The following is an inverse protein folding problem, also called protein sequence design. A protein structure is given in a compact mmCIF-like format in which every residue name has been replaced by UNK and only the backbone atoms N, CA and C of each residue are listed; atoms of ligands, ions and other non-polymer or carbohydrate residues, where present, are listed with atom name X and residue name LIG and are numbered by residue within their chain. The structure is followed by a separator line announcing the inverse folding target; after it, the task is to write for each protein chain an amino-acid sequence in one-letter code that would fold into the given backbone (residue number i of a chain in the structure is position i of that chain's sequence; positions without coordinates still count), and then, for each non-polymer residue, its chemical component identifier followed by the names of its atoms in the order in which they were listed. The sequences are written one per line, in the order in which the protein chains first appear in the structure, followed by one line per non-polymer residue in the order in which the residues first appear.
data_IF_864747111598
#
_entry.id   IF_864747111598
#
_cell.length_a   1.000
_cell.length_b   1.000
_cell.length_c   1.000
_cell.angle_alpha   90.00
_cell.angle_beta   90.00
_cell.angle_gamma   90.00
#
_symmetry.space_group_name_H-M   'P 1'
#
loop_
_entity.id
_entity.type
_entity.pdbx_description
1 polymer ?
#
# COMPACT_ATOMS: atom_id res chain seq x y z
N UNK A 1 7.91 -56.99 0.93
CA UNK A 1 9.55 -56.81 0.57
C UNK A 1 10.22 -55.56 0.04
N UNK A 2 10.78 -55.13 0.79
CA UNK A 2 11.47 -53.84 1.73
C UNK A 2 12.06 -53.49 0.19
N UNK A 3 11.58 -52.53 -0.54
CA UNK A 3 12.70 -51.78 -1.88
C UNK A 3 13.17 -50.68 -1.57
N UNK A 4 14.64 -50.87 -1.10
CA UNK A 4 15.26 -50.00 -0.99
C UNK A 4 15.75 -49.09 -1.85
N UNK A 5 15.88 -48.60 -3.17
CA UNK A 5 15.68 -47.84 -4.21
C UNK A 5 15.00 -47.40 -4.17
N UNK A 6 13.57 -47.70 -4.34
CA UNK A 6 12.80 -47.15 -4.24
C UNK A 6 12.19 -45.74 -2.59
N UNK A 7 12.29 -46.28 -1.65
CA UNK A 7 12.60 -45.75 -0.63
C UNK A 7 13.53 -44.26 -1.01
N UNK A 8 15.16 -44.38 -1.60
CA UNK A 8 15.92 -43.86 -1.22
C UNK A 8 14.91 -42.48 -2.50
N UNK A 9 14.83 -43.02 -3.68
CA UNK A 9 14.19 -42.42 -4.35
C UNK A 9 12.92 -41.30 -4.59
N UNK A 10 12.13 -41.69 -3.02
CA UNK A 10 11.12 -41.17 -2.94
C UNK A 10 11.70 -40.32 -2.20
N UNK A 11 12.67 -40.73 -0.95
CA UNK A 11 13.14 -39.46 0.04
C UNK A 11 13.82 -38.31 -0.48
N UNK A 12 14.60 -38.43 -1.80
CA UNK A 12 15.15 -37.28 -2.86
C UNK A 12 14.38 -36.66 -2.57
N UNK A 13 13.18 -37.32 -3.71
CA UNK A 13 12.18 -36.63 -4.41
C UNK A 13 11.23 -35.66 -3.65
N UNK A 14 10.89 -35.95 -2.28
CA UNK A 14 10.22 -35.42 -1.28
C UNK A 14 11.44 -33.83 -0.93
N UNK A 15 12.64 -34.54 -0.27
CA UNK A 15 13.72 -33.10 -0.31
C UNK A 15 13.67 -32.20 -1.18
N UNK A 16 13.69 -32.66 -2.42
CA UNK A 16 14.04 -32.01 -3.61
C UNK A 16 13.14 -31.11 -3.94
N UNK A 17 11.97 -31.58 -3.69
CA UNK A 17 10.11 -30.99 -4.01
C UNK A 17 9.83 -30.19 -2.74
N UNK A 18 10.27 -30.20 -1.42
CA UNK A 18 10.23 -29.78 -0.35
C UNK A 18 8.38 -30.09 -0.31
N UNK A 19 8.32 -31.39 -0.11
CA UNK A 19 7.17 -32.04 -0.08
C UNK A 19 6.85 -33.31 1.12
N UNK A 20 6.50 -33.17 1.74
CA UNK A 20 5.49 -33.92 2.70
C UNK A 20 5.63 -36.02 2.62
N UNK A 21 6.37 -36.55 3.17
CA UNK A 21 6.22 -37.81 2.36
C UNK A 21 5.27 -38.07 2.74
N UNK A 22 4.22 -38.53 3.64
CA UNK A 22 2.73 -38.08 3.24
C UNK A 22 2.12 -38.09 2.27
N UNK A 23 2.08 -36.37 1.87
CA UNK A 23 1.11 -36.22 0.85
C UNK A 23 1.79 -36.55 -0.57
N UNK A 24 3.12 -37.15 -0.67
CA UNK A 24 3.96 -37.55 -1.59
C UNK A 24 3.27 -38.70 -1.88
N UNK A 25 2.95 -39.53 -0.79
CA UNK A 25 1.75 -40.82 -0.77
C UNK A 25 0.60 -40.63 -1.55
N UNK A 26 0.14 -39.62 -1.26
CA UNK A 26 -1.59 -39.31 -1.63
C UNK A 26 -1.29 -38.69 -3.16
N UNK A 27 -0.18 -38.08 -3.55
CA UNK A 27 -0.19 -37.98 -4.93
C UNK A 27 0.27 -38.92 -5.79
N UNK A 28 1.06 -39.99 -5.45
CA UNK A 28 1.11 -41.55 -6.07
C UNK A 28 0.07 -42.20 -6.32
N UNK A 29 -0.80 -41.94 -5.03
CA UNK A 29 -2.49 -43.18 -4.96
C UNK A 29 -2.47 -42.01 -6.10
N UNK A 30 -3.22 -40.75 -6.13
CA UNK A 30 -4.04 -40.20 -7.29
C UNK A 30 -3.66 -40.12 -8.46
N UNK A 31 -1.97 -40.40 -8.42
CA UNK A 31 -1.61 -40.72 -9.86
C UNK A 31 -1.87 -42.08 -10.85
N UNK A 32 -1.77 -43.43 -9.68
CA UNK A 32 -1.84 -44.41 -10.23
C UNK A 32 -3.62 -44.52 -10.55
N UNK A 33 -4.25 -43.97 -9.68
CA UNK A 33 -5.35 -44.32 -9.97
C UNK A 33 -5.92 -43.17 -11.41
N UNK A 34 -5.89 -42.16 -11.73
CA UNK A 34 -5.68 -41.47 -13.17
C UNK A 34 -5.13 -42.08 -14.46
N UNK A 35 -4.09 -42.72 -13.95
CA UNK A 35 -3.82 -44.08 -15.28
C UNK A 35 -4.20 -45.17 -15.45
N UNK A 36 -4.89 -45.62 -14.13
CA UNK A 36 -6.10 -46.62 -14.16
C UNK A 36 -7.76 -46.01 -14.76
N UNK A 37 -7.81 -45.04 -14.58
CA UNK A 37 -8.98 -44.59 -15.47
C UNK A 37 -8.54 -43.87 -16.63
N UNK A 38 -7.32 -43.47 -16.89
CA UNK A 38 -7.15 -42.72 -18.49
C UNK A 38 -6.89 -44.41 -19.60
N UNK A 39 -6.30 -45.40 -18.81
CA UNK A 39 -6.23 -47.22 -19.54
C UNK A 39 -7.70 -47.81 -19.59
N UNK A 40 -8.35 -48.00 -18.52
CA UNK A 40 -9.67 -48.64 -18.41
C UNK A 40 -10.96 -47.88 -18.62
N UNK A 41 -11.51 -46.21 -18.70
CA UNK A 41 -11.94 -46.11 -18.60
C UNK A 41 -12.90 -45.87 -17.50
N UNK A 42 -12.67 -46.35 -16.73
CA UNK A 42 -13.26 -46.26 -15.53
C UNK A 42 -11.98 -46.60 -14.00
N UNK A 43 -12.07 -46.26 -12.79
CA UNK A 43 -11.41 -46.36 -12.03
C UNK A 43 -12.50 -46.71 -10.40
N UNK A 44 -13.53 -46.37 -10.31
CA UNK A 44 -14.24 -46.78 -9.02
C UNK A 44 -14.03 -47.61 -8.40
N UNK A 45 -13.74 -49.07 -8.94
CA UNK A 45 -13.89 -50.35 -8.16
C UNK A 45 -12.13 -50.51 -8.03
N UNK A 46 -11.26 -49.24 -7.70
CA UNK A 46 -9.96 -49.60 -7.88
C UNK A 46 -9.16 -48.62 -6.63
N UNK A 47 -8.51 -49.74 -5.69
CA UNK A 47 -8.20 -49.12 -4.60
C UNK A 47 -6.34 -49.45 -4.57
N UNK A 48 -5.80 -47.82 -4.32
CA UNK A 48 -4.45 -48.02 -4.28
C UNK A 48 -3.96 -47.68 -3.06
N UNK A 49 -2.77 -48.29 -2.45
CA UNK A 49 -1.99 -48.00 -1.37
C UNK A 49 -0.62 -48.39 -1.68
N UNK A 50 0.05 -46.83 -1.29
CA UNK A 50 1.43 -46.33 -1.52
C UNK A 50 1.70 -46.55 -0.07
N UNK A 51 2.64 -47.55 0.23
CA UNK A 51 3.56 -47.20 1.46
C UNK A 51 5.52 -46.59 0.98
N UNK A 52 5.59 -45.67 1.46
CA UNK A 52 6.72 -44.68 0.86
C UNK A 52 7.78 -45.12 2.15
N UNK A 53 8.01 -45.12 3.32
CA UNK A 53 9.11 -46.14 3.90
C UNK A 53 9.29 -47.67 4.08
N UNK A 54 7.97 -48.43 3.11
CA UNK A 54 8.92 -49.71 2.89
C UNK A 54 8.71 -49.70 1.12
N UNK A 55 8.48 -48.67 0.16
CA UNK A 55 8.62 -48.84 -1.12
C UNK A 55 7.61 -49.95 -1.58
N UNK A 56 6.45 -49.85 -1.33
CA UNK A 56 5.91 -51.02 -1.78
C UNK A 56 4.18 -49.97 -2.39
N UNK A 57 4.13 -50.34 -3.59
CA UNK A 57 2.84 -49.74 -3.90
C UNK A 57 2.14 -50.93 -4.64
N UNK A 58 0.69 -51.14 -4.35
CA UNK A 58 -0.13 -52.18 -4.38
C UNK A 58 -1.57 -51.55 -4.72
N UNK A 59 -1.54 -51.75 -5.86
CA UNK A 59 -3.40 -51.93 -6.58
C UNK A 59 -4.11 -52.60 -6.65
N UNK A 60 -4.99 -52.38 -5.83
CA UNK A 60 -6.22 -53.38 -5.78
C UNK A 60 -7.67 -53.17 -7.03
N UNK A 61 -8.23 -53.93 -7.51
CA UNK A 61 -9.01 -53.78 -8.22
C UNK A 61 -10.40 -55.01 -7.64
N UNK A 62 -10.91 -54.27 -7.14
CA UNK A 62 -12.52 -54.72 -7.31
C UNK A 62 -13.59 -55.20 -7.87
N UNK A 63 -13.70 -56.85 -7.83
CA UNK A 63 -14.74 -57.25 -8.71
C UNK A 63 -15.48 -58.33 -8.09
N UNK A 64 -16.90 -58.11 -8.65
CA UNK A 64 -17.99 -59.19 -8.04
C UNK A 64 -17.95 -60.91 -9.14
N UNK A 65 -18.13 -61.49 -8.06
CA UNK A 65 -17.69 -62.91 -9.42
C UNK A 65 -19.20 -63.31 -9.74
N UNK A 66 -19.03 -63.50 -11.24
CA UNK A 66 -20.69 -63.69 -11.91
C UNK A 66 -20.27 -65.02 -12.30
N UNK A 67 -21.12 -65.64 -12.79
CA UNK A 67 -21.45 -66.75 -13.98
C UNK A 67 -21.07 -65.93 -15.35
N UNK A 68 -21.20 -65.25 -15.68
CA UNK A 68 -21.62 -64.57 -16.99
C UNK A 68 -21.06 -63.01 -16.85
N UNK A 69 -19.73 -62.56 -17.34
CA UNK A 69 -19.59 -61.40 -16.75
C UNK A 69 -19.91 -60.68 -18.08
N UNK A 70 -20.79 -60.01 -18.19
CA UNK A 70 -21.42 -58.05 -18.63
C UNK A 70 -20.69 -57.56 -18.66
N UNK A 71 -19.88 -57.18 -17.45
CA UNK A 71 -19.07 -55.90 -16.92
C UNK A 71 -17.58 -56.76 -17.09
N UNK A 72 -16.41 -56.49 -17.95
CA UNK A 72 -14.90 -57.13 -17.81
C UNK A 72 -13.93 -56.15 -16.55
N UNK A 73 -14.82 -55.42 -16.45
CA UNK A 73 -14.28 -53.94 -15.42
C UNK A 73 -14.19 -54.62 -13.68
N UNK A 74 -15.89 -55.15 -13.57
CA UNK A 74 -16.48 -54.94 -12.79
C UNK A 74 -16.52 -56.45 -12.16
N UNK A 75 -16.26 -57.57 -13.02
CA UNK A 75 -16.55 -58.76 -12.63
C UNK A 75 -15.49 -59.57 -13.24
N UNK A 76 -15.68 -60.89 -12.90
CA UNK A 76 -14.55 -61.91 -12.79
C UNK A 76 -15.25 -63.32 -12.93
N UNK A 77 -15.24 -64.47 -13.76
CA UNK A 77 -15.64 -65.48 -13.53
C UNK A 77 -15.46 -66.31 -12.66
N UNK A 78 -16.25 -67.42 -11.85
CA UNK A 78 -15.62 -68.75 -10.77
C UNK A 78 -14.12 -68.90 -11.36
N UNK A 79 -13.95 -69.26 -12.83
CA UNK A 79 -13.17 -69.78 -13.25
C UNK A 79 -12.04 -69.15 -12.87
N UNK A 80 -11.73 -68.09 -13.85
CA UNK A 80 -10.80 -66.87 -13.71
C UNK A 80 -10.25 -66.27 -12.69
N UNK A 81 -11.25 -66.88 -11.61
CA UNK A 81 -10.96 -65.96 -10.39
C UNK A 81 -10.06 -67.29 -9.96
N UNK A 82 -10.09 -68.54 -9.82
CA UNK A 82 -9.59 -69.74 -9.10
C UNK A 82 -8.37 -70.16 -9.88
N UNK A 83 -8.23 -69.10 -11.15
CA UNK A 83 -7.17 -69.50 -12.03
C UNK A 83 -5.86 -68.53 -11.65
N UNK A 84 -6.24 -67.35 -11.01
CA UNK A 84 -5.64 -66.37 -10.09
C UNK A 84 -5.17 -66.51 -8.83
N UNK A 85 -6.12 -66.94 -7.98
CA UNK A 85 -5.63 -67.59 -6.65
C UNK A 85 -6.42 -68.72 -6.24
N UNK A 86 -4.81 -69.69 -6.74
CA UNK A 86 -5.98 -71.22 -6.44
C UNK A 86 -5.91 -71.43 -5.06
N UNK A 87 -5.57 -70.49 -3.86
CA UNK A 87 -5.93 -70.82 -2.76
C UNK A 87 -7.16 -70.56 -1.94
N UNK A 88 -7.94 -70.20 -2.67
CA UNK A 88 -9.45 -69.50 -2.51
C UNK A 88 -10.35 -70.44 -2.64
N UNK A 89 -10.11 -71.61 -1.80
CA UNK A 89 -11.51 -72.87 -1.77
C UNK A 89 -12.59 -73.22 -1.67
N UNK A 90 -13.28 -71.64 -1.49
CA UNK A 90 -14.57 -71.41 -1.73
C UNK A 90 -14.71 -70.33 -2.31
N UNK A 91 -14.81 -69.84 -3.15
CA UNK A 91 -15.62 -68.37 -4.00
C UNK A 91 -17.07 -69.00 -4.80
N UNK A 92 -17.74 -68.10 -4.44
CA UNK A 92 -19.44 -68.26 -4.98
C UNK A 92 -19.70 -66.94 -5.81
N UNK A 93 -21.26 -67.30 -6.79
CA UNK A 93 -20.72 -65.77 -7.75
C UNK A 93 -21.63 -65.37 -6.80
N UNK A 94 -21.35 -64.20 -6.37
CA UNK A 94 -22.03 -62.87 -5.67
C UNK A 94 -21.07 -62.37 -4.67
N UNK A 95 -19.65 -63.25 -4.14
CA UNK A 95 -18.73 -63.00 -3.41
C UNK A 95 -18.21 -61.43 -4.03
N UNK A 96 -17.53 -60.83 -3.17
CA UNK A 96 -16.53 -59.65 -3.82
C UNK A 96 -14.83 -60.63 -3.75
N UNK A 97 -14.51 -60.30 -5.26
CA UNK A 97 -12.50 -60.66 -5.30
C UNK A 97 -11.52 -59.61 -5.31
N UNK A 98 -10.76 -59.45 -5.05
CA UNK A 98 -9.75 -58.58 -5.09
C UNK A 98 -8.57 -58.72 -5.96
N UNK A 99 -8.85 -57.92 -6.79
CA UNK A 99 -7.08 -58.57 -8.25
C UNK A 99 -5.83 -57.49 -7.50
N UNK A 100 -4.96 -58.35 -7.19
CA UNK A 100 -3.89 -57.83 -7.42
C UNK A 100 -3.32 -57.38 -8.98
N UNK A 101 -2.73 -55.68 -9.10
CA UNK A 101 -2.61 -55.73 -10.59
C UNK A 101 -1.20 -54.92 -10.07
N UNK A 102 -0.12 -55.73 -11.21
CA UNK A 102 1.09 -55.07 -10.92
C UNK A 102 1.06 -53.82 -11.97
N UNK A 103 2.40 -52.56 -11.10
CA UNK A 103 2.08 -51.74 -12.06
C UNK A 103 3.20 -51.49 -13.00
N UNK A 104 4.22 -52.72 -13.26
CA UNK A 104 4.63 -53.17 -14.86
C UNK A 104 3.73 -53.08 -15.91
N UNK A 105 2.60 -53.42 -15.79
CA UNK A 105 1.44 -53.29 -16.92
C UNK A 105 0.87 -51.68 -17.01
N UNK A 106 1.58 -51.07 -16.58
CA UNK A 106 1.51 -49.71 -17.51
C UNK A 106 2.45 -49.47 -18.56
N UNK A 107 1.96 -49.73 -19.82
CA UNK A 107 3.01 -49.05 -21.10
C UNK A 107 4.16 -47.97 -20.92
N UNK A 108 4.90 -47.38 -21.76
CA UNK A 108 5.15 -46.03 -21.92
C UNK A 108 4.72 -44.90 -22.19
N UNK A 109 3.69 -44.97 -22.59
CA UNK A 109 2.90 -44.11 -22.79
C UNK A 109 2.17 -43.15 -21.71
N UNK A 110 1.74 -44.40 -21.27
CA UNK A 110 1.21 -44.34 -19.37
C UNK A 110 2.69 -43.21 -18.57
N UNK A 111 3.19 -43.63 -18.42
CA UNK A 111 4.59 -43.19 -18.02
C UNK A 111 4.45 -41.80 -18.32
N UNK A 112 4.73 -41.48 -19.33
CA UNK A 112 4.83 -39.92 -20.26
C UNK A 112 3.44 -39.31 -19.69
N UNK A 113 2.13 -39.49 -19.16
CA UNK A 113 1.37 -39.19 -18.43
C UNK A 113 0.96 -38.73 -17.30
N UNK A 114 1.86 -40.19 -16.66
CA UNK A 114 2.13 -40.03 -15.64
C UNK A 114 3.15 -39.18 -15.04
N UNK A 115 4.11 -38.74 -15.89
CA UNK A 115 5.19 -38.04 -15.20
C UNK A 115 4.62 -36.49 -15.22
N UNK A 116 3.90 -36.16 -16.65
CA UNK A 116 2.79 -34.94 -16.71
C UNK A 116 1.79 -34.60 -15.33
N UNK A 117 1.00 -35.70 -15.29
CA UNK A 117 -0.09 -35.58 -13.91
C UNK A 117 1.11 -35.34 -12.73
N UNK A 118 2.01 -36.00 -12.54
CA UNK A 118 3.02 -36.00 -11.20
C UNK A 118 3.25 -34.60 -11.08
N UNK A 119 4.06 -34.13 -11.94
CA UNK A 119 4.80 -32.43 -12.36
C UNK A 119 3.35 -31.64 -11.82
N UNK A 120 2.75 -31.85 -11.86
CA UNK A 120 1.13 -30.78 -12.30
C UNK A 120 0.41 -30.64 -11.06
N UNK A 121 0.62 -32.24 -10.02
CA UNK A 121 0.42 -31.99 -8.96
C UNK A 121 1.36 -31.61 -7.85
N UNK A 122 2.61 -31.46 -7.96
CA UNK A 122 3.31 -31.15 -7.47
C UNK A 122 3.57 -29.46 -7.40
N UNK A 123 3.25 -29.09 -8.26
CA UNK A 123 3.21 -27.95 -8.68
C UNK A 123 1.75 -27.17 -8.08
N UNK A 124 0.61 -27.37 -7.94
CA UNK A 124 -0.45 -27.55 -7.53
C UNK A 124 -0.32 -27.25 -5.93
N UNK A 125 0.49 -28.43 -5.56
CA UNK A 125 0.82 -28.38 -3.70
C UNK A 125 1.69 -27.20 -3.21
N UNK A 126 3.05 -26.86 -4.44
CA UNK A 126 3.83 -26.11 -4.05
C UNK A 126 3.21 -24.45 -4.05
N UNK A 127 2.31 -24.37 -5.46
CA UNK A 127 1.25 -22.79 -4.82
C UNK A 127 0.00 -23.06 -4.11
N UNK A 128 -0.01 -24.03 -3.24
CA UNK A 128 -1.19 -24.11 -2.29
C UNK A 128 0.06 -23.53 -0.93
N UNK A 129 0.74 -24.22 -0.59
CA UNK A 129 2.20 -23.91 -0.03
C UNK A 129 2.22 -22.46 0.06
N UNK A 130 2.95 -21.75 -0.76
CA UNK A 130 3.02 -20.93 -1.25
C UNK A 130 1.73 -19.65 -0.55
N UNK A 131 0.66 -19.93 -1.29
CA UNK A 131 -0.80 -19.21 -0.93
C UNK A 131 -0.93 -18.92 1.06
N UNK A 132 -0.99 -20.30 1.49
CA UNK A 132 -1.34 -20.40 2.63
C UNK A 132 0.45 -19.39 3.81
N UNK A 133 1.33 -19.68 2.91
CA UNK A 133 2.68 -18.55 3.89
C UNK A 133 2.15 -17.30 3.81
N UNK A 134 1.94 -16.96 2.56
CA UNK A 134 2.11 -15.68 2.43
C UNK A 134 0.92 -15.10 2.29
N UNK A 135 -0.34 -15.46 2.73
CA UNK A 135 -1.41 -15.22 3.14
C UNK A 135 -1.44 -14.93 4.53
N UNK A 136 -0.82 -15.42 5.55
CA UNK A 136 -0.41 -15.33 6.81
C UNK A 136 0.25 -13.94 6.98
N UNK A 137 1.50 -13.75 6.14
CA UNK A 137 1.95 -12.73 6.12
C UNK A 137 1.86 -11.05 5.64
N UNK A 138 0.81 -11.11 5.21
CA UNK A 138 0.11 -9.69 4.68
C UNK A 138 0.42 -8.91 5.98
N UNK A 139 1.25 -7.54 5.14
CA UNK A 139 1.43 -6.24 6.12
C UNK A 139 2.94 -6.58 6.22
N UNK A 140 3.78 -7.55 6.43
CA UNK A 140 5.08 -8.02 6.64
C UNK A 140 5.77 -7.52 5.68
N UNK A 141 7.24 -7.05 5.73
CA UNK A 141 8.20 -6.44 4.69
C UNK A 141 8.69 -7.84 4.21
N UNK A 142 9.27 -8.40 3.00
CA UNK A 142 9.66 -8.71 2.41
C UNK A 142 10.80 -8.28 1.69
N UNK A 143 11.93 -9.06 1.53
CA UNK A 143 13.18 -8.88 0.41
C UNK A 143 13.20 -9.49 -0.43
N UNK A 144 13.16 -9.25 -1.87
CA UNK A 144 13.46 -9.88 -3.14
C UNK A 144 14.21 -9.45 -3.94
N UNK A 145 14.56 -10.63 -5.06
CA UNK A 145 15.53 -9.52 -6.11
C UNK A 145 14.47 -9.56 -7.58
N UNK A 146 15.23 -8.71 -7.87
CA UNK A 146 14.31 -8.36 -9.31
C UNK A 146 14.61 -8.82 -10.19
N UNK A 147 13.86 -10.50 -10.72
CA UNK A 147 13.75 -11.37 -11.73
C UNK A 147 13.80 -10.49 -13.27
N UNK A 148 12.19 -10.10 -13.15
CA UNK A 148 11.57 -9.32 -14.62
C UNK A 148 11.23 -7.98 -14.40
N UNK A 149 10.98 -7.31 -15.17
CA UNK A 149 10.69 -6.06 -15.76
C UNK A 149 9.88 -5.80 -16.72
N UNK A 150 8.82 -5.59 -16.60
CA UNK A 150 8.08 -5.74 -17.54
C UNK A 150 6.99 -4.39 -18.05
N UNK A 151 6.90 -3.69 -18.99
CA UNK A 151 5.94 -2.41 -18.61
C UNK A 151 5.37 -1.60 -17.30
N UNK A 152 4.11 -2.67 -17.21
CA UNK A 152 3.13 -2.18 -16.06
C UNK A 152 3.59 -3.11 -14.66
N UNK A 153 4.34 -4.07 -14.66
CA UNK A 153 4.62 -5.28 -13.50
C UNK A 153 6.35 -5.10 -13.30
N UNK A 154 6.61 -5.29 -11.99
CA UNK A 154 7.98 -6.05 -11.19
C UNK A 154 7.68 -7.41 -10.69
N UNK A 155 8.87 -8.13 -11.02
CA UNK A 155 8.54 -9.32 -10.69
C UNK A 155 9.90 -9.37 -9.61
N UNK A 156 9.68 -10.15 -8.60
CA UNK A 156 10.72 -10.12 -7.39
C UNK A 156 10.60 -11.55 -7.30
N UNK A 157 11.69 -12.40 -7.11
CA UNK A 157 11.47 -13.16 -6.38
C UNK A 157 12.22 -13.83 -5.04
N UNK A 158 12.07 -14.50 -4.54
CA UNK A 158 12.11 -14.45 -2.91
C UNK A 158 11.87 -16.73 -3.13
N UNK A 159 12.99 -17.29 -2.98
CA UNK A 159 13.06 -18.20 -2.99
C UNK A 159 12.40 -19.21 -3.50
N UNK A 160 11.20 -20.06 -3.66
CA UNK A 160 10.73 -20.55 -4.51
C UNK A 160 8.96 -19.44 -4.70
N UNK A 161 8.55 -18.07 -4.46
CA UNK A 161 7.83 -17.79 -4.93
C UNK A 161 8.13 -16.46 -5.54
N UNK A 162 6.95 -16.41 -6.87
CA UNK A 162 7.47 -15.02 -7.40
C UNK A 162 6.32 -13.82 -6.89
N UNK A 163 6.71 -12.61 -6.53
CA UNK A 163 5.80 -11.80 -5.96
C UNK A 163 5.89 -10.73 -7.12
N UNK A 164 4.31 -10.05 -7.29
CA UNK A 164 4.08 -8.90 -8.02
C UNK A 164 4.13 -7.81 -8.09
N UNK A 165 4.96 -6.19 -7.87
CA UNK A 165 5.29 -5.41 -7.84
C UNK A 165 4.32 -4.22 -8.87
N UNK A 166 3.27 -4.01 -8.81
CA UNK A 166 2.56 -3.26 -9.75
C UNK A 166 2.97 -2.11 -9.87
N UNK A 167 2.76 -1.70 -11.17
CA UNK A 167 3.46 0.16 -11.22
C UNK A 167 2.28 1.23 -10.38
N UNK A 168 1.64 1.00 -10.11
CA UNK A 168 0.37 1.90 -9.06
C UNK A 168 0.92 1.79 -7.79
N UNK A 169 1.69 0.59 -7.49
CA UNK A 169 2.30 -0.09 -6.10
C UNK A 169 3.54 0.62 -5.94
N UNK A 170 4.41 1.11 -7.10
CA UNK A 170 5.58 1.23 -6.81
C UNK A 170 5.90 3.23 -6.69
N UNK A 171 7.08 3.21 -6.44
CA UNK A 171 7.75 4.56 -5.99
C UNK A 171 8.07 5.19 -7.16
N UNK A 172 7.52 6.57 -7.78
CA UNK A 172 7.53 6.83 -8.97
C UNK A 172 8.85 7.62 -9.15
N UNK A 173 9.50 7.96 -8.19
CA UNK A 173 10.91 8.43 -8.48
C UNK A 173 12.17 6.80 -8.51
N UNK A 174 11.78 6.05 -7.93
CA UNK A 174 12.58 4.78 -8.20
C UNK A 174 12.68 4.12 -9.81
N UNK A 175 14.14 3.75 -10.01
CA UNK A 175 14.72 3.08 -11.05
C UNK A 175 14.93 1.70 -10.65
N UNK A 176 14.64 1.03 -11.15
CA UNK A 176 14.62 -0.38 -10.93
C UNK A 176 15.26 -1.28 -12.45
N UNK A 177 16.54 -2.02 -11.86
CA UNK A 177 17.08 -2.70 -12.90
C UNK A 177 17.35 -4.25 -12.23
N UNK A 178 17.34 -5.34 -13.15
CA UNK A 178 17.27 -7.01 -12.71
C UNK A 178 18.60 -6.86 -12.16
N UNK A 179 17.57 -7.78 -10.90
CA UNK A 179 18.78 -8.01 -9.93
C UNK A 179 19.28 -7.34 -8.89
N UNK A 180 18.61 -5.84 -8.79
CA UNK A 180 18.45 -5.41 -7.59
C UNK A 180 17.60 -5.93 -6.39
N UNK A 181 18.15 -5.95 -5.64
CA UNK A 181 17.31 -6.29 -4.44
C UNK A 181 16.25 -5.31 -3.53
N UNK A 182 15.07 -5.37 -3.60
CA UNK A 182 13.85 -4.27 -3.17
C UNK A 182 13.66 -5.15 -1.92
N UNK A 183 13.02 -3.90 -1.21
CA UNK A 183 12.00 -4.12 -0.10
C UNK A 183 10.60 -4.02 -0.34
N UNK A 184 9.58 -4.79 0.26
CA UNK A 184 8.45 -4.40 -0.25
C UNK A 184 7.29 -5.08 1.21
N UNK A 185 5.94 -4.03 1.25
CA UNK A 185 5.01 -5.03 1.88
C UNK A 185 4.29 -6.02 1.32
N UNK A 186 4.18 -6.74 1.96
CA UNK A 186 3.22 -7.70 1.27
C UNK A 186 1.54 -6.80 1.22
N UNK A 187 0.85 -6.70 0.29
CA UNK A 187 -0.65 -5.65 0.20
C UNK A 187 -1.89 -6.70 0.09
N UNK A 188 -1.48 -7.72 -0.74
CA UNK A 188 -2.75 -8.73 -0.40
C UNK A 188 -2.19 -10.12 -1.65
N UNK A 189 -2.58 -11.04 -1.24
CA UNK A 189 -2.46 -12.30 -1.93
C UNK A 189 -3.62 -13.04 -2.20
N UNK A 190 -4.09 -12.80 -3.79
CA UNK A 190 -5.17 -13.84 -4.30
C UNK A 190 -5.02 -14.99 -4.80
N UNK A 191 -6.03 -15.91 -4.46
CA UNK A 191 -5.99 -17.19 -5.67
C UNK A 191 -6.24 -17.17 -7.07
N UNK A 192 -5.61 -17.00 -8.08
CA UNK A 192 -6.00 -17.23 -9.39
C UNK A 192 -5.91 -18.76 -10.05
N UNK A 193 -6.23 -18.78 -11.03
CA UNK A 193 -6.15 -19.86 -12.13
C UNK A 193 -5.07 -20.46 -12.25
N UNK A 194 -4.05 -19.62 -12.24
CA UNK A 194 -2.54 -19.78 -12.96
C UNK A 194 -1.57 -19.89 -11.75
N UNK A 195 -2.49 -19.50 -10.38
CA UNK A 195 -1.38 -19.98 -8.77
C UNK A 195 -1.53 -18.42 -8.51
N UNK A 196 -1.44 -18.50 -6.86
CA UNK A 196 -1.37 -17.12 -6.09
C UNK A 196 -0.67 -16.37 -6.72
N UNK A 197 -1.26 -15.47 -6.69
CA UNK A 197 -1.01 -13.90 -7.34
C UNK A 197 -0.56 -12.98 -5.95
N UNK A 198 0.90 -13.35 -5.22
CA UNK A 198 1.21 -12.29 -4.32
C UNK A 198 1.38 -10.49 -4.80
N UNK A 199 0.59 -9.53 -4.09
CA UNK A 199 1.36 -8.18 -4.64
C UNK A 199 1.42 -7.72 -3.79
N UNK A 200 3.01 -7.05 -3.55
CA UNK A 200 3.42 -5.86 -3.16
C UNK A 200 3.26 -4.58 -3.49
N UNK A 201 4.10 -4.30 -2.31
CA UNK A 201 3.38 -2.58 -2.56
C UNK A 201 5.07 -2.05 -1.54
N UNK A 202 5.61 -0.58 -2.39
CA UNK A 202 6.67 0.45 -1.68
C UNK A 202 5.68 1.79 -1.81
N UNK A 203 4.47 1.93 -2.43
CA UNK A 203 3.61 3.04 -2.44
C UNK A 203 2.87 2.92 -1.02
N UNK A 204 2.29 2.11 -0.36
CA UNK A 204 1.59 2.05 0.78
C UNK A 204 2.06 2.23 2.09
N UNK A 205 1.22 3.13 2.93
CA UNK A 205 0.84 3.84 3.67
C UNK A 205 1.85 2.49 5.24
N UNK A 206 1.55 1.29 4.46
CA UNK A 206 1.67 0.51 5.73
C UNK A 206 3.80 0.11 5.10
N UNK A 207 3.76 0.16 4.38
CA UNK A 207 5.48 -0.18 4.12
C UNK A 207 5.97 1.14 5.07
N UNK A 208 5.72 2.15 5.13
CA UNK A 208 6.37 3.22 6.21
C UNK A 208 6.24 2.79 7.33
N UNK A 209 5.12 2.45 7.48
CA UNK A 209 4.70 1.54 8.78
C UNK A 209 5.82 0.95 9.50
N UNK A 210 5.90 0.07 8.42
CA UNK A 210 6.60 -0.98 8.93
C UNK A 210 8.07 -0.98 9.21
N UNK A 211 8.69 -0.13 8.32
CA UNK A 211 10.00 0.54 8.34
C UNK A 211 10.13 1.17 9.31
N UNK A 212 9.19 2.11 10.05
CA UNK A 212 9.79 2.30 11.47
C UNK A 212 9.75 1.17 12.51
N UNK A 213 8.34 0.74 12.66
CA UNK A 213 8.49 -0.57 13.68
C UNK A 213 10.28 -1.19 13.55
N UNK A 214 10.50 -1.13 12.02
CA UNK A 214 12.03 -2.15 12.54
C UNK A 214 13.23 -1.57 12.76
N UNK A 215 13.29 -0.08 12.68
CA UNK A 215 14.22 0.90 12.92
C UNK A 215 13.80 1.42 14.26
N UNK A 216 12.75 1.25 14.93
CA UNK A 216 12.67 2.35 16.37
C UNK A 216 11.99 1.29 17.41
N UNK A 217 12.66 0.74 17.93
CA UNK A 217 12.12 -0.91 19.03
C UNK A 217 11.19 0.36 19.92
N UNK A 218 11.31 1.28 20.10
CA UNK A 218 10.23 1.73 21.00
C UNK A 218 8.77 1.55 20.66
N UNK A 219 8.82 1.59 19.37
CA UNK A 219 7.20 1.05 18.38
C UNK A 219 6.74 0.15 18.14
N UNK A 220 8.16 -1.23 18.37
CA UNK A 220 8.15 -2.44 18.23
C UNK A 220 7.67 -3.08 19.64
N UNK A 221 7.65 -2.71 20.55
CA UNK A 221 7.46 -2.67 22.35
C UNK A 221 6.28 -2.09 22.64
N UNK A 222 5.54 -1.28 21.10
CA UNK A 222 4.24 -0.62 21.57
C UNK A 222 4.29 0.67 22.58
N UNK A 223 5.42 0.87 23.30
CA UNK A 223 5.66 2.29 23.97
C UNK A 223 5.09 3.59 23.52
N UNK A 224 5.72 3.54 21.68
CA UNK A 224 5.19 5.00 20.93
C UNK A 224 4.32 4.16 19.75
N UNK A 225 3.22 4.83 19.51
CA UNK A 225 2.48 4.58 18.16
C UNK A 225 1.99 5.47 17.75
N UNK A 226 2.52 4.71 15.94
CA UNK A 226 2.07 5.58 15.04
C UNK A 226 0.45 5.65 14.19
N UNK A 227 -0.42 6.94 15.01
CA UNK A 227 -1.38 7.14 14.90
C UNK A 227 -2.28 7.29 13.43
N UNK A 228 -1.30 7.81 12.54
CA UNK A 228 -2.11 8.03 11.14
C UNK A 228 -0.48 8.76 10.35
N UNK A 229 -1.03 8.26 9.11
CA UNK A 229 0.67 8.32 7.82
C UNK A 229 -0.30 8.94 6.85
N UNK A 230 0.08 10.27 6.15
CA UNK A 230 -0.11 10.78 4.90
C UNK A 230 1.15 10.65 4.08
N UNK A 231 1.11 10.24 2.89
CA UNK A 231 1.84 9.82 2.12
C UNK A 231 1.85 10.30 0.36
N UNK A 232 3.09 11.24 0.23
CA UNK A 232 3.22 11.40 -1.42
C UNK A 232 4.41 10.96 -1.57
N UNK A 233 4.40 8.94 -2.36
CA UNK A 233 5.49 8.28 -2.14
C UNK A 233 6.65 8.81 -3.03
N UNK A 234 7.75 8.92 -2.45
CA UNK A 234 8.91 9.19 -3.11
C UNK A 234 9.22 10.75 -2.90
N UNK A 235 8.36 11.62 -2.32
CA UNK A 235 8.56 12.78 -2.27
C UNK A 235 8.47 13.69 -0.75
N UNK A 236 7.67 13.46 -0.30
CA UNK A 236 7.01 13.54 1.06
C UNK A 236 6.18 12.63 1.76
N UNK A 237 6.34 12.47 2.99
CA UNK A 237 5.21 12.12 4.23
C UNK A 237 5.14 12.66 5.04
N UNK A 238 4.20 12.85 5.85
CA UNK A 238 3.95 13.68 7.52
C UNK A 238 3.20 12.08 7.94
N UNK A 239 3.69 12.03 9.38
CA UNK A 239 3.40 11.03 10.32
C UNK A 239 2.80 11.24 11.51
N UNK A 240 1.98 10.92 12.42
CA UNK A 240 1.47 11.31 13.56
C UNK A 240 1.98 10.15 14.78
N UNK A 241 2.96 10.77 15.90
CA UNK A 241 3.32 9.67 16.40
C UNK A 241 2.89 9.81 17.86
N UNK A 242 2.77 9.20 18.84
CA UNK A 242 1.83 9.23 20.19
C UNK A 242 2.90 8.34 21.24
N UNK A 243 3.35 9.02 21.86
CA UNK A 243 4.01 8.24 23.55
C UNK A 243 2.92 7.54 24.45
N UNK A 244 2.94 6.28 24.97
CA UNK A 244 2.05 6.16 25.86
C UNK A 244 2.69 6.34 27.49
N UNK A 245 3.87 6.82 27.27
CA UNK A 245 5.25 7.09 28.39
C UNK A 245 5.79 8.80 28.39
N UNK A 246 5.17 9.36 29.23
CA UNK A 246 5.50 10.69 29.31
C UNK A 246 7.07 11.05 29.26
N UNK A 247 7.87 9.74 29.53
CA UNK A 247 9.27 10.17 29.90
C UNK A 247 9.89 9.94 28.08
N UNK A 248 9.17 9.35 27.62
CA UNK A 248 9.86 9.22 26.79
C UNK A 248 9.30 10.11 25.26
N UNK A 249 10.80 11.11 24.77
CA UNK A 249 9.86 11.73 23.49
C UNK A 249 9.72 10.96 21.70
N UNK A 250 8.96 11.17 21.60
CA UNK A 250 8.07 10.25 20.36
C UNK A 250 8.48 10.52 19.31
N UNK A 251 9.36 12.00 19.04
CA UNK A 251 9.62 12.80 17.89
C UNK A 251 11.04 11.91 17.52
N UNK A 252 11.82 12.55 19.12
CA UNK A 252 13.21 12.06 19.36
C UNK A 252 13.79 10.89 19.08
N UNK A 253 12.38 9.87 19.49
CA UNK A 253 13.11 8.42 19.85
C UNK A 253 12.87 7.76 18.04
N UNK A 254 12.08 8.00 17.31
CA UNK A 254 11.77 8.15 15.93
C UNK A 254 12.83 8.70 14.78
N UNK A 255 13.41 10.06 15.41
CA UNK A 255 14.24 10.43 14.57
C UNK A 255 16.43 9.94 15.05
N UNK A 256 16.54 9.87 15.76
CA UNK A 256 16.99 9.13 16.61
C UNK A 256 18.30 10.53 16.68
N UNK A 257 19.85 9.93 16.98
CA UNK A 257 20.72 10.78 17.52
C UNK A 257 21.28 11.30 15.78
N UNK A 258 20.93 12.34 15.94
CA UNK A 258 21.32 13.49 14.62
C UNK A 258 20.69 13.10 13.20
N UNK A 259 19.55 12.29 13.32
CA UNK A 259 18.72 11.78 12.51
C UNK A 259 19.06 10.22 12.00
N UNK A 260 19.72 9.68 12.61
CA UNK A 260 20.69 8.43 12.52
C UNK A 260 18.95 7.49 11.76
N UNK A 261 18.14 7.13 12.58
CA UNK A 261 17.49 5.83 12.46
C UNK A 261 16.26 7.06 11.22
N UNK A 262 15.55 8.18 11.12
CA UNK A 262 14.88 8.58 9.85
C UNK A 262 15.21 8.47 8.84
N UNK A 263 17.35 8.76 8.78
CA UNK A 263 18.14 8.96 7.47
C UNK A 263 18.01 7.34 6.89
N UNK A 264 17.81 6.11 7.42
CA UNK A 264 17.65 4.69 7.17
C UNK A 264 16.75 4.83 6.26
N UNK A 265 15.49 5.10 6.91
CA UNK A 265 14.16 5.23 6.52
C UNK A 265 14.21 6.50 5.27
N UNK A 266 14.20 7.28 5.33
CA UNK A 266 14.89 8.07 3.66
C UNK A 266 15.18 7.82 2.39
N UNK A 267 16.09 6.83 3.09
CA UNK A 267 17.20 6.48 1.83
C UNK A 267 16.35 5.23 1.33
N UNK A 268 15.70 4.22 2.41
CA UNK A 268 15.21 3.09 1.83
C UNK A 268 14.16 3.81 0.96
N UNK A 269 13.43 5.09 1.44
CA UNK A 269 11.81 5.50 0.48
C UNK A 269 12.79 6.35 -0.69
N UNK A 270 13.81 6.36 -1.12
CA UNK A 270 14.85 6.95 -2.35
C UNK A 270 14.73 8.63 -2.36
N UNK A 271 15.09 9.01 -0.88
CA UNK A 271 15.09 10.55 -0.67
C UNK A 271 13.69 11.07 -0.40
N UNK A 272 12.59 10.24 -0.39
CA UNK A 272 11.53 11.10 0.39
C UNK A 272 11.61 11.33 1.94
N UNK A 273 10.71 13.01 1.78
CA UNK A 273 10.84 13.58 2.87
C UNK A 273 10.46 13.15 4.27
N UNK A 274 10.39 12.90 5.49
CA UNK A 274 9.29 12.02 6.29
C UNK A 274 9.51 13.36 7.19
N UNK A 275 7.85 13.69 7.61
CA UNK A 275 8.04 14.78 8.57
C UNK A 275 7.13 13.82 9.75
N UNK A 276 7.47 14.19 11.25
CA UNK A 276 7.12 13.27 12.41
C UNK A 276 6.24 14.25 13.37
N UNK A 277 5.19 14.15 13.60
CA UNK A 277 4.21 15.29 14.40
C UNK A 277 3.79 14.44 15.44
N UNK A 278 4.60 15.24 16.81
CA UNK A 278 3.67 14.72 18.11
C UNK A 278 2.44 15.15 18.40
N UNK A 279 1.20 14.26 18.36
CA UNK A 279 0.10 14.03 18.78
C UNK A 279 -0.04 15.03 19.77
N UNK A 280 -1.35 15.43 19.96
CA UNK A 280 -2.28 16.31 20.59
C UNK A 280 -3.51 16.65 20.93
N UNK A 281 -4.09 16.15 22.24
CA UNK A 281 -5.46 16.32 22.43
C UNK A 281 -6.16 17.86 21.46
N UNK A 282 -5.31 18.14 21.80
CA UNK A 282 -5.78 20.06 21.03
C UNK A 282 -5.62 19.78 19.91
N UNK A 283 -6.66 19.70 19.46
CA UNK A 283 -6.98 20.12 17.90
C UNK A 283 -6.10 21.28 16.94
N UNK A 284 -6.02 22.21 17.81
CA UNK A 284 -5.63 23.43 17.10
C UNK A 284 -3.62 23.08 17.15
N UNK A 285 -3.25 22.73 17.86
CA UNK A 285 -2.12 22.31 18.57
C UNK A 285 -1.33 21.36 17.19
N UNK A 286 -2.32 20.10 17.15
CA UNK A 286 -2.14 19.04 16.44
C UNK A 286 -2.07 20.21 14.71
N UNK A 287 -2.73 20.43 14.39
CA UNK A 287 -3.16 21.20 13.13
C UNK A 287 -1.90 22.45 12.92
N UNK A 288 -1.90 23.39 13.91
CA UNK A 288 -0.35 24.12 13.69
C UNK A 288 0.85 23.32 13.37
N UNK A 289 0.74 21.93 14.05
CA UNK A 289 2.20 20.97 13.98
C UNK A 289 2.39 20.29 12.87
N UNK A 290 0.99 19.75 12.05
CA UNK A 290 0.48 19.50 11.08
C UNK A 290 1.36 20.11 9.98
N UNK A 291 1.04 21.19 9.96
CA UNK A 291 1.34 22.65 8.91
C UNK A 291 2.99 22.64 9.07
N UNK A 292 3.03 22.30 9.50
CA UNK A 292 4.87 22.35 9.82
C UNK A 292 5.76 21.89 8.25
N UNK A 293 6.70 23.31 7.63
CA UNK A 293 7.16 23.71 8.35
C UNK A 293 6.61 25.18 8.49
N UNK A 294 5.29 25.63 7.96
CA UNK A 294 4.83 27.06 8.16
C UNK A 294 3.82 26.95 9.20
N UNK A 295 3.94 28.38 9.97
CA UNK A 295 3.20 28.23 11.30
C UNK A 295 2.35 29.39 11.32
N UNK A 296 0.67 29.19 11.11
CA UNK A 296 -0.25 29.58 11.01
C UNK A 296 -0.48 31.00 11.77
N UNK A 297 -0.33 31.56 11.72
CA UNK A 297 -1.43 33.03 12.73
C UNK A 297 -2.39 32.58 13.66
N UNK A 298 -3.07 32.76 13.03
CA UNK A 298 -4.54 32.22 13.51
C UNK A 298 -5.19 30.71 12.71
N UNK A 299 -5.45 30.27 13.53
CA UNK A 299 -6.35 28.93 13.23
C UNK A 299 -8.25 29.29 13.52
N UNK A 300 -8.88 28.81 12.16
CA UNK A 300 -10.49 29.13 12.80
C UNK A 300 -10.89 27.49 12.75
N UNK A 301 -11.38 26.64 13.36
CA UNK A 301 -12.02 25.22 13.31
C UNK A 301 -12.94 25.27 13.84
N UNK A 302 -13.73 24.61 12.82
CA UNK A 302 -15.35 23.73 13.38
C UNK A 302 -14.96 22.15 13.16
N UNK A 303 -15.36 22.21 14.43
CA UNK A 303 -15.07 20.30 14.98
C UNK A 303 -15.97 19.42 14.18
N UNK A 304 -17.10 19.89 14.30
CA UNK A 304 -18.10 19.34 13.95
C UNK A 304 -18.17 19.21 12.20
N UNK A 305 -17.85 20.40 11.69
CA UNK A 305 -17.89 19.69 10.05
C UNK A 305 -16.30 19.52 9.57
N UNK A 306 -15.48 19.29 10.62
CA UNK A 306 -13.52 18.93 10.21
C UNK A 306 -13.26 19.35 9.37
N UNK A 307 -13.55 20.96 9.17
CA UNK A 307 -12.74 21.88 8.73
C UNK A 307 -12.15 23.01 9.57
N UNK A 308 -11.26 23.22 9.17
CA UNK A 308 -9.81 24.62 9.41
C UNK A 308 -9.94 25.47 8.48
N UNK A 309 -9.74 26.82 9.21
CA UNK A 309 -9.27 28.08 8.11
C UNK A 309 -7.36 28.42 8.84
N UNK A 310 -6.73 28.43 8.07
CA UNK A 310 -5.68 28.49 8.22
C UNK A 310 -5.33 30.05 7.77
N UNK A 311 -4.80 31.06 8.31
CA UNK A 311 -4.25 32.13 8.20
C UNK A 311 -3.09 32.42 8.51
N UNK A 312 -1.89 32.32 7.56
CA UNK A 312 -0.24 32.71 7.21
C UNK A 312 0.12 34.27 7.10
N UNK A 313 0.64 34.51 7.22
CA UNK A 313 1.34 35.80 6.71
C UNK A 313 1.93 35.59 5.18
N UNK A 314 1.66 36.80 4.33
CA UNK A 314 1.92 36.53 2.81
C UNK A 314 3.19 35.84 2.12
N UNK A 315 4.10 36.33 3.12
CA UNK A 315 5.60 35.49 3.04
C UNK A 315 5.36 33.86 3.11
N UNK A 316 4.53 33.48 3.89
CA UNK A 316 4.69 32.13 4.60
C UNK A 316 3.79 31.29 3.45
N UNK A 317 2.38 32.24 3.07
CA UNK A 317 1.48 31.16 2.62
C UNK A 317 1.94 30.09 1.63
N UNK A 318 2.56 30.24 0.62
CA UNK A 318 3.54 29.53 -0.63
C UNK A 318 4.31 28.31 0.54
N UNK A 319 4.62 28.51 1.35
CA UNK A 319 5.33 27.53 2.19
C UNK A 319 4.23 26.61 2.75
N UNK A 320 3.25 26.93 3.63
CA UNK A 320 1.84 26.81 3.95
C UNK A 320 1.41 25.80 2.88
N UNK A 321 1.12 26.30 1.73
CA UNK A 321 0.72 25.35 0.56
C UNK A 321 1.33 24.55 0.15
N UNK A 322 2.81 24.34 -0.24
CA UNK A 322 3.60 23.92 -0.46
C UNK A 322 3.53 23.68 -2.00
N UNK A 323 4.57 23.29 -2.47
CA UNK A 323 4.45 23.03 -4.09
C UNK A 323 3.55 21.92 -4.74
N UNK A 324 2.65 22.93 -5.23
CA UNK A 324 1.37 22.29 -5.88
C UNK A 324 0.04 21.71 -4.82
N UNK A 325 0.41 22.33 -3.97
CA UNK A 325 -0.85 22.57 -2.29
C UNK A 325 -0.25 21.21 -1.73
N UNK A 326 1.12 19.76 -1.97
CA UNK A 326 1.40 19.33 -1.40
C UNK A 326 1.30 19.00 0.23
N UNK A 327 1.61 20.05 0.57
CA UNK A 327 1.65 20.20 2.18
C UNK A 327 0.58 20.43 3.04
N UNK A 328 -0.66 21.33 2.35
CA UNK A 328 -2.08 21.21 2.82
C UNK A 328 -3.02 19.93 2.49
N UNK A 329 -2.01 19.16 1.66
CA UNK A 329 -2.90 18.10 1.69
C UNK A 329 -3.00 17.14 2.16
N UNK A 330 -1.33 16.68 2.44
CA UNK A 330 -1.14 15.72 3.26
C UNK A 330 -1.54 16.10 4.87
N UNK A 331 -1.07 17.20 5.53
CA UNK A 331 -1.51 18.00 7.06
C UNK A 331 -3.24 17.66 6.48
N UNK A 332 -4.07 17.75 5.69
CA UNK A 332 -5.22 18.20 5.71
C UNK A 332 -6.10 15.93 5.57
N UNK A 333 -5.20 14.95 5.05
CA UNK A 333 -5.10 13.98 4.98
C UNK A 333 -4.60 13.58 6.40
N UNK A 334 -3.67 13.68 7.02
CA UNK A 334 -2.93 13.33 8.25
C UNK A 334 -4.02 13.47 9.13
N UNK A 335 -4.53 14.54 9.67
CA UNK A 335 -5.59 14.43 10.81
C UNK A 335 -7.19 14.62 10.03
N UNK A 336 -7.47 14.28 8.77
CA UNK A 336 -8.79 14.20 8.42
C UNK A 336 -9.23 15.64 8.56
N UNK A 337 -8.99 16.50 8.54
CA UNK A 337 -9.89 17.94 8.78
C UNK A 337 -9.40 18.34 6.98
N UNK A 338 -10.41 19.09 6.85
CA UNK A 338 -10.37 19.91 5.38
C UNK A 338 -9.93 21.44 5.59
N UNK A 339 -8.54 21.63 5.43
CA UNK A 339 -7.78 22.61 5.60
C UNK A 339 -7.91 23.75 4.39
N UNK A 340 -8.41 25.23 4.48
CA UNK A 340 -8.35 26.06 3.32
C UNK A 340 -7.06 27.08 4.23
N UNK A 341 -6.31 27.70 3.21
CA UNK A 341 -4.86 28.39 3.79
C UNK A 341 -5.59 29.81 2.96
N UNK A 342 -5.60 30.85 3.72
CA UNK A 342 -4.99 31.88 3.61
C UNK A 342 -4.21 33.29 3.93
N UNK A 343 -3.78 34.05 3.17
CA UNK A 343 -2.75 35.08 3.59
C UNK A 343 -4.11 35.80 4.16
N UNK A 344 -3.33 37.00 5.44
CA UNK A 344 -3.30 37.68 6.23
C UNK A 344 -4.01 39.00 5.03
N UNK A 345 -4.05 39.44 4.46
CA UNK A 345 -4.26 40.44 3.60
C UNK A 345 -5.73 39.77 2.81
N UNK A 346 -5.42 38.65 2.49
CA UNK A 346 -6.42 37.96 1.44
C UNK A 346 -7.63 38.26 2.12
N UNK A 347 -7.53 37.53 3.65
CA UNK A 347 -8.67 36.86 4.73
C UNK A 347 -8.83 37.93 5.15
N UNK A 348 -8.30 39.19 5.47
CA UNK A 348 -9.00 40.65 6.02
C UNK A 348 -9.84 41.38 5.27
N UNK A 349 -9.70 41.12 3.47
CA UNK A 349 -9.97 41.99 2.29
C UNK A 349 -11.83 40.62 2.79
N UNK A 350 -11.68 39.75 2.30
CA UNK A 350 -12.92 38.40 2.46
C UNK A 350 -13.77 39.14 3.66
N UNK A 351 -12.90 39.56 5.01
CA UNK A 351 -13.80 39.66 6.25
C UNK A 351 -14.78 41.07 5.94
N UNK A 352 -13.86 41.95 4.97
CA UNK A 352 -14.48 43.45 4.52
C UNK A 352 -15.71 43.11 4.04
N UNK A 353 -15.34 42.02 2.69
CA UNK A 353 -16.66 41.99 2.08
C UNK A 353 -18.22 41.22 2.94
N UNK A 354 -17.43 40.31 3.54
CA UNK A 354 -18.79 39.83 4.23
C UNK A 354 -19.34 40.39 5.05
N UNK A 355 -18.33 41.22 5.81
CA UNK A 355 -18.78 42.37 6.78
C UNK A 355 -19.80 43.26 6.19
N UNK A 356 -19.56 43.95 4.87
CA UNK A 356 -19.97 45.00 4.31
C UNK A 356 -21.77 44.73 3.68
N UNK A 357 -22.24 45.96 4.34
CA UNK A 357 -23.62 46.15 4.76
C UNK A 357 -24.09 46.17 3.06
N UNK A 358 -25.24 45.45 2.90
CA UNK A 358 -26.10 45.41 1.94
C UNK A 358 -26.76 46.85 1.07
N UNK A 359 -26.78 47.48 2.02
CA UNK A 359 -26.99 49.27 1.52
C UNK A 359 -25.64 49.27 0.68
N UNK A 360 -24.82 49.23 0.61
CA UNK A 360 -23.22 50.24 0.37
C UNK A 360 -22.82 49.36 -0.65
N UNK A 361 -23.47 48.35 -1.20
CA UNK A 361 -22.92 47.43 -2.37
C UNK A 361 -23.87 48.54 -3.47
N UNK A 362 -23.16 48.97 -4.91
CA UNK A 362 -23.66 50.10 -5.58
C UNK A 362 -24.19 48.75 -6.35
N UNK A 363 -25.60 49.73 -7.31
CA UNK A 363 -26.78 49.20 -8.16
C UNK A 363 -27.65 47.85 -7.30
N UNK A 364 -26.76 47.83 -5.87
CA UNK A 364 -28.12 47.15 -4.85
C UNK A 364 -29.34 46.76 -5.07
N UNK A 365 -30.35 46.38 -5.20
CA UNK A 365 -32.21 46.29 -5.26
C UNK A 365 -32.44 47.32 -3.89
N UNK A 366 -32.71 48.79 -4.07
CA UNK A 366 -33.09 49.19 -2.98
C UNK A 366 -34.94 48.90 -2.33
N UNK A 367 -35.50 48.50 -3.37
CA UNK A 367 -36.71 47.82 -2.35
C UNK A 367 -36.65 46.59 -1.75
N UNK A 368 -35.49 46.09 -2.24
CA UNK A 368 -35.05 44.16 -1.04
C UNK A 368 -34.22 44.69 0.12
N UNK A 369 -33.22 45.81 -0.19
CA UNK A 369 -32.59 46.16 0.96
C UNK A 369 -33.49 46.78 2.39
N UNK A 370 -34.85 47.12 2.11
CA UNK A 370 -35.65 47.24 3.52
C UNK A 370 -36.24 45.93 4.07
N UNK A 371 -36.72 45.60 2.88
CA UNK A 371 -36.95 43.73 3.05
C UNK A 371 -35.92 42.82 4.02
N UNK A 372 -35.14 43.13 3.25
CA UNK A 372 -33.80 42.02 3.72
C UNK A 372 -34.13 42.68 5.34
N UNK A 373 -33.53 43.46 5.66
CA UNK A 373 -33.36 44.61 6.71
C UNK A 373 -33.96 44.12 8.01
N UNK A 374 -35.27 43.96 7.26
CA UNK A 374 -36.69 43.46 8.30
C UNK A 374 -36.48 42.45 8.77
N UNK A 375 -35.65 40.97 8.07
CA UNK A 375 -35.99 39.95 8.12
C UNK A 375 -34.35 40.19 9.08
N UNK A 376 -33.69 41.04 9.33
CA UNK A 376 -32.38 40.87 10.34
C UNK A 376 -31.13 40.88 9.15
N UNK A 377 -31.04 40.22 7.89
CA UNK A 377 -30.20 40.56 6.86
C UNK A 377 -29.92 41.63 6.68
N UNK A 378 -28.33 42.36 7.13
CA UNK A 378 -27.88 43.74 6.91
C UNK A 378 -26.86 43.21 6.24
N UNK A 379 -25.70 42.23 6.03
CA UNK A 379 -24.66 42.23 5.69
C UNK A 379 -24.65 40.84 4.70
N UNK A 380 -23.48 41.04 3.90
CA UNK A 380 -23.41 39.79 2.58
C UNK A 380 -22.89 38.49 3.45
N UNK A 381 -22.38 38.60 4.31
CA UNK A 381 -22.43 37.07 4.89
C UNK A 381 -23.93 36.37 5.60
N UNK A 382 -24.34 37.34 6.47
CA UNK A 382 -25.88 37.09 6.88
C UNK A 382 -26.56 36.29 5.66
N UNK A 383 -26.64 36.97 4.41
CA UNK A 383 -27.43 36.62 3.04
C UNK A 383 -26.89 35.36 2.63
N UNK A 384 -25.81 35.23 2.82
CA UNK A 384 -25.41 33.85 1.93
C UNK A 384 -25.70 33.06 2.79
N UNK A 385 -25.75 32.69 4.31
CA UNK A 385 -26.24 31.71 5.33
C UNK A 385 -27.63 31.52 5.10
N UNK A 386 -28.51 32.55 4.72
CA UNK A 386 -29.63 31.98 4.14
C UNK A 386 -29.80 30.84 3.02
N UNK A 387 -30.86 30.00 2.84
CA UNK A 387 -31.38 29.42 2.28
C UNK A 387 -32.15 29.78 0.88
N UNK A 388 -32.36 29.79 -0.24
CA UNK A 388 -32.82 30.31 -1.08
C UNK A 388 -34.33 30.43 -0.79
N UNK A 389 -35.18 29.69 -0.37
CA UNK A 389 -36.52 29.20 -0.14
C UNK A 389 -36.87 30.07 1.12
N UNK A 390 -35.83 30.18 1.55
CA UNK A 390 -35.83 31.18 2.90
C UNK A 390 -35.97 32.98 2.29
N UNK A 391 -35.05 32.73 1.29
CA UNK A 391 -35.06 34.57 0.74
C UNK A 391 -36.20 34.86 0.20
N UNK A 392 -37.12 33.85 -0.93
CA UNK A 392 -38.26 33.94 -1.42
C UNK A 392 -39.64 34.06 -0.72
N UNK A 393 -39.34 33.76 0.82
CA UNK A 393 -40.72 34.10 1.31
C UNK A 393 -40.64 35.32 1.59
N UNK A 394 -39.44 36.35 1.95
CA UNK A 394 -39.37 37.69 2.24
C UNK A 394 -40.24 38.45 1.37
N UNK A 395 -41.10 39.23 2.09
CA UNK A 395 -41.78 40.00 1.24
C UNK A 395 -41.13 40.93 0.34
N UNK A 396 -41.61 40.72 -1.07
CA UNK A 396 -41.10 41.76 -2.20
C UNK A 396 -39.60 41.33 -2.68
N UNK A 397 -39.53 40.05 -2.44
CA UNK A 397 -38.04 39.46 -3.13
C UNK A 397 -39.38 38.10 -4.37
N UNK A 398 -38.65 38.30 -5.31
CA UNK A 398 -39.04 37.19 -6.38
C UNK A 398 -37.48 36.87 -7.14
N UNK A 399 -38.02 35.32 -7.42
CA UNK A 399 -36.60 35.23 -8.25
C UNK A 399 -35.73 35.87 -9.20
N UNK A 400 -36.46 37.21 -10.18
CA UNK A 400 -35.99 37.79 -10.63
C UNK A 400 -35.45 39.02 -9.92
N UNK A 401 -35.65 38.95 -8.58
CA UNK A 401 -35.01 40.00 -7.89
C UNK A 401 -33.48 39.60 -7.37
N UNK A 402 -33.78 38.11 -7.10
CA UNK A 402 -32.83 37.87 -5.95
C UNK A 402 -31.85 37.64 -7.11
N UNK A 403 -31.96 37.05 -7.85
CA UNK A 403 -30.87 36.73 -9.17
C UNK A 403 -30.16 38.15 -8.91
N UNK A 404 -30.98 39.53 -9.54
CA UNK A 404 -29.88 40.66 -9.16
C UNK A 404 -29.28 40.74 -7.65
N UNK A 405 -30.29 40.26 -7.10
CA UNK A 405 -29.16 40.75 -5.83
C UNK A 405 -28.08 39.74 -5.67
N UNK A 406 -27.68 38.57 -6.15
CA UNK A 406 -26.89 37.79 -6.62
C UNK A 406 -25.50 38.11 -8.01
N UNK A 407 -26.17 38.66 -8.48
CA UNK A 407 -25.32 39.63 -9.70
C UNK A 407 -24.72 40.84 -8.82
N UNK A 408 -25.25 41.47 -8.13
CA UNK A 408 -24.94 42.97 -7.50
C UNK A 408 -23.90 42.52 -6.26
N UNK A 409 -24.03 41.45 -5.95
CA UNK A 409 -23.12 41.10 -4.91
C UNK A 409 -21.52 40.63 -5.38
N UNK A 410 -22.26 39.86 -6.58
CA UNK A 410 -21.03 38.98 -7.72
C UNK A 410 -20.31 40.37 -8.16
N UNK A 411 -20.34 41.03 -8.81
CA UNK A 411 -19.74 42.22 -9.30
C UNK A 411 -19.14 43.35 -8.17
N UNK A 412 -19.61 43.65 -7.38
CA UNK A 412 -19.17 44.43 -6.01
C UNK A 412 -17.95 43.50 -5.52
N UNK A 413 -18.17 42.03 -5.49
CA UNK A 413 -17.12 41.50 -4.90
C UNK A 413 -15.79 41.07 -6.00
N UNK A 414 -16.09 41.07 -7.31
CA UNK A 414 -15.28 41.34 -8.32
C UNK A 414 -14.54 42.55 -8.69
N UNK A 415 -15.29 44.08 -8.63
CA UNK A 415 -14.53 44.95 -8.18
C UNK A 415 -13.36 45.22 -7.49
N UNK A 416 -13.61 44.49 -6.54
CA UNK A 416 -13.30 45.22 -5.25
C UNK A 416 -11.84 44.22 -5.24
N UNK A 417 -11.92 43.07 -5.72
CA UNK A 417 -10.78 42.27 -5.71
C UNK A 417 -9.72 43.02 -7.27
N UNK A 418 -10.39 43.60 -8.31
CA UNK A 418 -9.64 44.19 -9.33
C UNK A 418 -8.94 45.59 -9.07
N UNK A 419 -9.16 46.33 -8.13
CA UNK A 419 -9.36 47.58 -7.77
C UNK A 419 -7.69 46.84 -6.47
N UNK A 420 -8.01 46.00 -5.81
CA UNK A 420 -6.48 45.35 -4.56
C UNK A 420 -5.44 45.33 -5.47
N UNK A 421 -5.64 43.86 -6.87
CA UNK A 421 -4.49 43.46 -7.91
C UNK A 421 -4.18 44.76 -8.01
N UNK A 422 -4.36 45.83 -8.83
CA UNK A 422 -3.83 47.06 -9.15
C UNK A 422 -3.15 48.04 -8.23
N UNK A 423 -3.39 47.81 -6.98
CA UNK A 423 -2.80 48.23 -5.85
C UNK A 423 -1.50 47.57 -5.44
N UNK A 424 -1.28 46.13 -5.80
CA UNK A 424 -0.20 45.13 -5.19
C UNK A 424 0.77 45.18 -6.40
N UNK A 425 0.53 45.68 -8.23
CA UNK A 425 1.35 46.03 -9.13
C UNK A 425 2.32 47.38 -9.02
N UNK A 426 1.94 48.19 -8.11
CA UNK A 426 2.94 49.56 -8.39
C UNK A 426 4.03 48.98 -7.31
N UNK A 427 5.32 49.36 -7.99
CA UNK A 427 6.66 49.05 -7.37
C UNK A 427 6.94 50.23 -6.83
N UNK A 428 6.59 51.78 -6.23
CA UNK A 428 7.05 52.74 -6.00
C UNK A 428 7.45 53.34 -4.69
N UNK A 429 6.55 52.05 -3.67
CA UNK A 429 6.81 52.26 -2.19
C UNK A 429 7.50 51.50 -1.48
N UNK A 430 9.16 50.56 -2.29
CA UNK A 430 9.59 50.18 -1.62
C UNK A 430 11.05 51.46 -0.88
N UNK A 431 11.10 51.67 0.21
CA UNK A 431 11.63 52.55 1.33
C UNK A 431 12.90 51.48 1.19
N UNK A 432 14.33 51.40 0.37
CA UNK A 432 15.17 50.36 0.33
C UNK A 432 15.89 51.30 1.18
N UNK A 433 16.55 50.98 2.65
CA UNK A 433 17.82 51.28 2.96
C UNK A 433 19.11 51.46 2.65
N UNK A 434 19.35 52.68 2.08
CA UNK A 434 20.56 53.10 1.62
C UNK A 434 21.64 51.69 2.80
N UNK A 435 22.21 50.95 1.50
CA UNK A 435 23.77 50.26 2.17
C UNK A 435 24.69 51.66 2.64
N UNK A 436 25.17 51.79 4.28
CA UNK A 436 26.12 53.16 4.43
C UNK A 436 27.18 52.49 3.90
N UNK A 437 27.94 53.24 3.44
CA UNK A 437 29.38 53.07 2.49
C UNK A 437 30.35 52.92 3.70
N UNK A 438 30.70 51.85 3.79
CA UNK A 438 32.03 51.49 4.97
C UNK A 438 33.51 52.11 3.80
N UNK A 439 33.84 53.93 4.31
CA UNK A 439 35.26 54.02 4.27
C UNK A 439 36.40 53.24 4.31
N UNK A 440 36.83 53.10 3.09
CA UNK A 440 38.20 52.91 2.85
C UNK A 440 38.52 53.51 3.46
N UNK A 441 39.61 53.55 4.06
CA UNK A 441 41.15 54.20 4.97
C UNK A 441 42.11 53.56 5.33
N UNK A 442 43.10 52.46 4.57
CA UNK A 442 44.64 52.98 4.88
C UNK A 442 45.51 52.27 4.20
N UNK A 443 46.28 52.56 3.57
CA UNK A 443 47.14 51.61 2.90
C UNK A 443 48.29 51.27 3.72
N UNK A 444 48.95 50.07 3.24
CA UNK A 444 50.25 50.13 3.98
C UNK A 444 51.24 49.04 2.76
N UNK A 445 51.94 49.22 2.39
CA UNK A 445 53.28 48.39 1.14
C UNK A 445 53.83 47.27 1.76
N UNK A 446 53.91 46.54 0.55
CA UNK A 446 54.57 45.06 0.89
C UNK A 446 56.64 45.29 1.01
N UNK A 447 56.80 44.56 2.00
CA UNK A 447 58.31 44.49 2.31
C UNK A 447 58.87 42.93 1.81
N UNK A 448 60.10 43.22 1.45
CA UNK A 448 61.05 41.95 0.88
C UNK A 448 61.58 41.39 1.84
N UNK A 449 61.90 40.32 1.88
CA UNK A 449 63.06 39.32 2.39
C UNK A 449 62.86 38.74 3.68
N UNK A 450 63.00 37.25 3.97
CA UNK A 450 63.96 36.89 4.67
C UNK A 450 64.45 35.50 4.28
N UNK A 451 65.47 35.31 3.78
CA UNK A 451 66.10 33.99 3.42
C UNK A 451 66.08 33.27 4.92
N UNK A 452 66.35 32.15 4.23
CA UNK A 452 67.45 30.87 5.44
C UNK A 452 65.81 29.81 6.44
N UNK A 453 67.15 28.22 6.28
CA UNK A 453 68.08 27.25 5.71
C UNK A 453 66.90 26.31 5.93
N UNK A 454 67.27 25.06 4.64
CA UNK A 454 67.20 23.97 4.70
C UNK A 454 68.53 22.90 5.10
N UNK A 455 68.68 22.18 5.92
CA UNK A 455 69.71 21.63 6.31
C UNK A 455 69.49 20.26 5.45
N UNK A 456 70.61 20.08 4.80
CA UNK A 456 70.87 18.56 4.20
C UNK A 456 71.93 17.59 5.06
N UNK A 457 71.08 16.65 5.24
CA UNK A 457 72.29 15.30 6.01
C UNK A 457 71.47 14.63 4.95
N UNK A 458 73.43 13.96 4.26
CA UNK A 458 73.44 12.45 3.57
C UNK A 458 73.40 11.53 4.94
N UNK A 459 72.61 10.53 4.40
CA UNK A 459 73.81 8.94 4.32
C UNK A 459 72.08 8.20 3.62
#
# INVERSE_FOLDING_TARGET
MINRDLIEIFSDLARDKNVERSELGTILEQLFLYIIERTYGDASNYSVIVNIDKGEIEIYAEKTVVKVVEDPLHQITVEDALLKEPDLEEISPGDPFVEVIDPSVFGRRMIAHAKQFFSQRIQDIERQYIYEDYSNRIGEIVIGEIRQIQRDNLFLNIGFAELRLPKREQIPSENYRRKDTVRAVIKSVENTSKGPDIVVSRSDNHFLYKLFEMEVPEIEDGLIEIQSISRYPGVRSKIIVYSHDRRIDAVGACVGMRGSRIQGIVRELNNEKVDIVNYSEKTEVLISRALSPAKPMNLYIDDERKYCEAIFKDDELDLAIGRGGMNIKLASQLIEFRIDAFGEKEYEQRKIEQNTLLVEIPNFPKRAVKSLQEEGINTISEFQTKNEDSLLEVKGITENVLEKIYDSIQNFIEKKRMDDEADDDNPDDIDVPKPEAAEDDSAIKPDEKEKTLIPQSKE
#
